data_IF_639320310421
#
_entry.id   IF_639320310421
#
_cell.length_a   1.000
_cell.length_b   1.000
_cell.length_c   1.000
_cell.angle_alpha   90.00
_cell.angle_beta   90.00
_cell.angle_gamma   90.00
#
_symmetry.space_group_name_H-M   'P 1'
#
loop_
_entity.id
_entity.type
_entity.pdbx_description
1 polymer ?
#
# COMPACT_ATOMS: atom_id res chain seq x y z
N UNK A 1 16.69 -13.43 0.87
CA UNK A 1 15.51 -13.33 1.07
C UNK A 1 14.54 -12.42 0.22
N UNK A 2 13.78 -13.34 -0.88
CA UNK A 2 13.42 -13.05 -2.38
C UNK A 2 12.60 -11.90 -2.38
N UNK A 3 12.85 -10.61 -2.00
CA UNK A 3 11.86 -9.00 -2.47
C UNK A 3 11.27 -9.55 -4.13
N UNK A 4 10.34 -10.59 -4.41
CA UNK A 4 9.48 -10.74 -5.22
C UNK A 4 8.11 -9.05 -5.33
N UNK A 5 8.38 -8.61 -6.26
CA UNK A 5 7.27 -7.63 -6.28
C UNK A 5 6.25 -8.77 -6.40
N UNK A 6 5.76 -8.88 -4.83
CA UNK A 6 4.49 -8.66 -4.41
C UNK A 6 3.42 -8.14 -4.56
N UNK A 7 2.78 -8.04 -5.75
CA UNK A 7 1.24 -7.32 -6.29
C UNK A 7 0.54 -7.27 -5.00
N UNK A 8 0.12 -6.42 -4.07
CA UNK A 8 -0.57 -6.61 -3.44
C UNK A 8 -1.78 -5.53 -3.76
N UNK A 9 -3.35 -6.41 -3.48
CA UNK A 9 -4.32 -6.28 -3.79
C UNK A 9 -5.87 -6.99 -2.95
N UNK A 10 -6.68 -6.28 -2.90
CA UNK A 10 -8.07 -6.90 -2.21
C UNK A 10 -7.90 -8.41 -2.01
N UNK A 11 -7.73 -8.53 -0.81
CA UNK A 11 -7.78 -10.13 -0.28
C UNK A 11 -6.41 -10.49 0.05
N UNK A 12 -5.37 -9.84 -0.46
CA UNK A 12 -4.02 -10.11 -0.02
C UNK A 12 -3.70 -10.16 1.72
N UNK A 13 -2.51 -10.88 1.87
CA UNK A 13 -2.57 -11.01 3.56
C UNK A 13 -1.54 -11.20 4.02
N UNK A 14 -0.98 -11.00 5.26
CA UNK A 14 0.59 -11.35 6.05
C UNK A 14 1.59 -9.98 5.58
N UNK A 15 2.75 -10.44 6.17
CA UNK A 15 3.34 -9.28 6.42
C UNK A 15 3.78 -7.84 5.77
N UNK A 16 3.73 -8.64 4.22
CA UNK A 16 4.11 -7.52 3.15
C UNK A 16 2.65 -6.46 3.34
N UNK A 17 1.28 -6.92 3.81
CA UNK A 17 0.25 -6.02 4.02
C UNK A 17 0.84 -4.92 4.84
N UNK A 18 0.65 -5.62 6.39
CA UNK A 18 1.06 -5.02 7.16
C UNK A 18 1.98 -3.99 7.19
N UNK A 19 3.54 -4.35 6.26
CA UNK A 19 4.13 -2.80 5.99
C UNK A 19 3.23 -2.27 5.60
N UNK A 20 2.66 -2.67 4.27
CA UNK A 20 1.69 -1.31 3.33
C UNK A 20 0.49 -0.33 4.16
N UNK A 21 0.45 -1.04 5.07
CA UNK A 21 -0.51 -0.52 5.93
C UNK A 21 0.11 0.34 6.78
N UNK A 22 1.21 -0.31 7.57
CA UNK A 22 2.15 0.86 8.31
C UNK A 22 2.44 2.20 7.57
N UNK A 23 3.15 1.86 6.47
CA UNK A 23 3.41 2.72 5.38
C UNK A 23 2.54 3.89 4.94
N UNK A 24 1.43 3.84 4.94
CA UNK A 24 -0.09 4.36 4.70
C UNK A 24 -0.53 4.82 6.14
N UNK A 25 -0.37 4.46 7.05
CA UNK A 25 -0.78 4.60 7.94
C UNK A 25 0.46 6.31 9.08
N UNK A 26 1.67 6.28 8.65
CA UNK A 26 2.98 7.45 8.67
C UNK A 26 2.03 8.20 7.33
N UNK A 27 1.66 7.75 6.69
CA UNK A 27 1.57 8.92 5.46
C UNK A 27 0.13 9.65 6.12
N UNK A 28 -0.32 9.55 7.40
CA UNK A 28 -1.48 9.64 7.72
C UNK A 28 -2.98 9.56 6.76
N UNK A 29 -2.59 8.77 6.41
CA UNK A 29 -4.28 7.24 6.19
C UNK A 29 -4.75 6.70 7.08
N UNK A 30 -5.82 6.61 7.78
CA UNK A 30 -6.03 5.84 8.55
C UNK A 30 -6.65 4.35 8.01
N UNK A 31 -5.90 3.11 8.22
CA UNK A 31 -5.76 2.40 7.88
C UNK A 31 -5.60 1.40 9.08
N UNK A 32 -6.12 0.11 9.62
CA UNK A 32 -5.79 -0.30 10.45
C UNK A 32 -4.48 -1.61 10.54
N UNK A 33 -3.49 -1.89 10.70
CA UNK A 33 -2.27 -2.88 10.33
C UNK A 33 -2.54 -3.74 10.95
N UNK A 34 -3.88 -4.46 10.48
CA UNK A 34 -3.98 -5.88 11.03
C UNK A 34 -3.15 -7.06 9.73
N UNK A 35 -2.97 -6.95 8.68
CA UNK A 35 -1.81 -7.41 7.85
C UNK A 35 -3.13 -7.98 6.71
N UNK A 36 -4.66 -7.53 6.70
CA UNK A 36 -5.59 -7.86 5.53
C UNK A 36 -5.58 -6.76 4.46
N UNK A 37 -5.57 -6.70 3.49
CA UNK A 37 -5.79 -5.81 2.12
C UNK A 37 -7.42 -5.95 1.91
N UNK A 38 -7.74 -5.45 2.97
CA UNK A 38 -9.32 -5.04 3.15
C UNK A 38 -9.53 -3.79 1.91
N UNK A 39 -11.30 -3.28 2.12
CA UNK A 39 -11.54 -2.00 1.55
C UNK A 39 -10.95 -0.77 1.84
N UNK A 40 -10.81 -1.01 3.28
CA UNK A 40 -9.72 -0.13 3.94
C UNK A 40 -8.71 0.43 3.35
N UNK A 41 -7.83 -0.57 3.11
CA UNK A 41 -6.63 -0.58 2.72
C UNK A 41 -6.27 0.12 1.28
N UNK A 42 -7.27 -0.66 0.23
CA UNK A 42 -7.52 -0.39 -0.77
C UNK A 42 -7.83 1.00 -0.95
N UNK A 43 -8.52 1.62 0.01
CA UNK A 43 -9.27 2.81 -0.67
C UNK A 43 -7.66 4.00 -0.29
N UNK A 44 -7.27 3.04 1.15
CA UNK A 44 -6.09 4.43 1.53
C UNK A 44 -5.19 4.40 0.07
N UNK A 45 -4.45 3.15 -0.72
CA UNK A 45 -3.67 3.05 -1.66
C UNK A 45 -4.41 3.85 -2.47
N UNK A 46 -5.90 3.75 -3.33
CA UNK A 46 -6.30 4.47 -4.36
C UNK A 46 -6.39 6.13 -3.94
N UNK A 47 -5.79 6.93 -2.67
CA UNK A 47 -5.71 7.96 -2.39
C UNK A 47 -4.69 8.47 -2.55
N UNK A 48 -3.32 7.40 -1.97
CA UNK A 48 -2.18 7.63 -2.14
C UNK A 48 -1.73 7.80 -3.44
N UNK A 49 -2.14 6.79 -4.32
CA UNK A 49 -1.70 6.82 -5.84
C UNK A 49 -2.48 7.89 -6.84
N UNK A 50 -3.59 8.52 -6.46
CA UNK A 50 -4.17 10.02 -6.75
C UNK A 50 -2.87 11.00 -5.99
N UNK A 51 -2.73 10.97 -5.01
CA UNK A 51 -1.94 12.08 -4.38
C UNK A 51 -0.76 12.33 -5.17
N UNK A 52 0.08 10.53 -5.56
CA UNK A 52 1.34 11.02 -6.15
C UNK A 52 1.12 10.61 -7.63
N UNK A 53 -0.19 10.95 -8.14
CA UNK A 53 -0.26 11.01 -9.89
C UNK A 53 -0.03 9.72 -10.50
N UNK A 54 -0.18 8.66 -9.53
CA UNK A 54 -0.17 6.67 -10.05
C UNK A 54 -1.35 6.74 -10.49
N UNK A 55 -1.02 5.37 -11.24
CA UNK A 55 -2.50 5.17 -12.03
C UNK A 55 -3.42 4.58 -10.65
N UNK A 56 -4.60 4.78 -10.49
CA UNK A 56 -5.41 4.60 -9.47
C UNK A 56 -5.99 3.26 -9.42
N UNK A 57 -6.03 2.11 -9.50
CA UNK A 57 -6.07 0.90 -9.84
C UNK A 57 -6.54 0.25 -8.24
N UNK A 58 -5.89 0.31 -7.10
CA UNK A 58 -5.93 0.45 -6.11
C UNK A 58 -5.22 -1.22 -5.71
N UNK A 59 -3.72 -0.97 -6.51
CA UNK A 59 -3.47 -2.05 -6.30
C UNK A 59 -1.14 -1.59 -5.88
N UNK A 60 -0.81 -1.99 -5.05
CA UNK A 60 0.67 -1.77 -4.90
C UNK A 60 1.42 -3.05 -6.15
N UNK A 61 1.69 -2.47 -6.97
CA UNK A 61 2.78 -2.62 -7.34
C UNK A 61 4.24 -1.69 -7.58
N UNK A 62 5.06 -1.98 -8.25
CA UNK A 62 6.55 -1.88 -7.80
C UNK A 62 6.69 -0.20 -8.39
N UNK A 63 5.94 0.83 -8.77
CA UNK A 63 5.68 1.94 -8.76
C UNK A 63 5.06 2.60 -7.54
N UNK A 64 3.73 1.74 -6.91
CA UNK A 64 3.13 2.02 -6.07
C UNK A 64 4.17 2.31 -4.56
N UNK A 65 4.48 0.93 -4.61
CA UNK A 65 5.82 0.61 -3.70
C UNK A 65 7.29 1.30 -3.37
N UNK A 66 7.55 1.96 -4.55
CA UNK A 66 8.57 2.58 -4.41
C UNK A 66 7.92 4.05 -4.55
N UNK A 67 6.76 4.37 -4.52
CA UNK A 67 6.62 5.47 -4.18
C UNK A 67 6.23 5.90 -2.85
N UNK A 68 5.76 4.95 -1.95
CA UNK A 68 5.99 4.78 -0.69
C UNK A 68 6.90 4.96 -0.10
N UNK A 69 8.00 4.51 -0.69
CA UNK A 69 9.61 4.52 0.16
C UNK A 69 9.78 6.05 -0.03
N UNK A 70 9.68 6.66 -1.08
CA UNK A 70 9.51 8.23 -1.59
C UNK A 70 9.42 8.91 -0.48
N UNK A 71 7.96 8.47 -0.36
CA UNK A 71 7.17 9.55 0.30
C UNK A 71 7.46 9.52 1.99
N UNK A 72 8.15 8.07 2.70
CA UNK A 72 8.38 7.94 3.77
C UNK A 72 9.89 8.44 4.12
N UNK A 73 10.65 8.73 3.38
CA UNK A 73 12.32 9.10 3.22
C UNK A 73 12.31 10.61 3.69
#
# INVERSE_FOLDING_TARGET
MSQQPTILKRGSTGADVQRLQGDLSQLGHQVEVDGIFGEATENAVKKFQQDNNLAVDGIVGPQTGRQLSVALA
#
